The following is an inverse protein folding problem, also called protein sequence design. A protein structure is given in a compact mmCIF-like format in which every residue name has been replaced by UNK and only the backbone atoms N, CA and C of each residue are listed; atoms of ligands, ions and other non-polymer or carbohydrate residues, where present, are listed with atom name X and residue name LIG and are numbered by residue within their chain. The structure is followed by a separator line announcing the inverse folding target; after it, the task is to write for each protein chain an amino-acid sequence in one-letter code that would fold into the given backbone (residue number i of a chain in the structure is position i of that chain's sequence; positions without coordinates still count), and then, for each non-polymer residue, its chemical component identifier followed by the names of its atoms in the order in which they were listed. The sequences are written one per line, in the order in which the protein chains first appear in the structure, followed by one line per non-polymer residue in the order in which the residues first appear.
data_IF_623208227884
#
_entry.id   IF_623208227884
#
_cell.length_a   1.000
_cell.length_b   1.000
_cell.length_c   1.000
_cell.angle_alpha   90.00
_cell.angle_beta   90.00
_cell.angle_gamma   90.00
#
_symmetry.space_group_name_H-M   'P 1'
#
loop_
_entity.id
_entity.type
_entity.pdbx_description
1 polymer ?
#
# COMPACT_ATOMS: atom_id res chain seq x y z
N UNK A 1 -9.55 -10.18 8.94
CA UNK A 1 -8.68 -10.01 7.46
C UNK A 1 -10.14 -8.94 6.45
N UNK A 2 -8.98 -7.78 6.22
CA UNK A 2 -10.39 -6.88 5.80
C UNK A 2 -9.31 -6.35 4.60
N UNK A 3 -10.05 -5.92 3.47
CA UNK A 3 -9.50 -5.39 2.09
C UNK A 3 -8.84 -4.00 2.44
N UNK A 4 -8.05 -3.94 1.86
CA UNK A 4 -6.87 -2.82 1.60
C UNK A 4 -6.89 -2.31 -0.14
N UNK A 5 -7.60 -1.23 -0.32
CA UNK A 5 -7.46 -0.93 -1.51
C UNK A 5 -5.81 0.19 -1.62
N UNK A 6 -5.16 0.14 -2.30
CA UNK A 6 -3.49 0.38 -2.68
C UNK A 6 -3.41 1.95 -3.43
N UNK A 7 -4.62 2.31 -4.19
CA UNK A 7 -4.83 3.49 -4.64
C UNK A 7 -6.09 3.51 -4.23
N UNK A 8 -6.35 4.56 -3.12
CA UNK A 8 -7.24 4.91 -2.32
C UNK A 8 -8.49 5.38 -3.12
N UNK A 9 -9.63 4.90 -3.13
CA UNK A 9 -10.89 5.28 -3.94
C UNK A 9 -11.67 6.86 -3.72
N UNK A 10 -10.85 7.43 -2.31
CA UNK A 10 -10.84 9.03 -2.28
C UNK A 10 -10.52 9.32 -3.53
N UNK A 11 -9.32 8.95 -4.33
CA UNK A 11 -8.69 9.33 -5.80
C UNK A 11 -10.23 9.73 -6.87
N UNK A 12 -10.92 8.69 -6.90
CA UNK A 12 -12.08 9.32 -7.96
C UNK A 12 -13.30 10.13 -7.17
N UNK A 13 -12.56 10.65 -6.67
CA UNK A 13 -14.12 11.71 -5.70
C UNK A 13 -13.17 13.59 -6.36
N UNK A 14 -11.54 13.21 -6.54
CA UNK A 14 -10.93 14.47 -6.84
C UNK A 14 -10.80 15.08 -8.05
N UNK A 15 -11.60 16.09 -8.13
CA UNK A 15 -11.72 16.71 -9.44
C UNK A 15 -10.34 16.80 -10.29
N UNK A 16 -8.95 16.89 -9.81
CA UNK A 16 -8.08 17.17 -10.19
C UNK A 16 -7.74 15.81 -11.05
N UNK A 17 -8.22 14.83 -10.82
CA UNK A 17 -8.16 13.10 -11.38
C UNK A 17 -9.13 12.92 -12.75
N UNK A 18 -9.96 14.25 -12.45
CA UNK A 18 -11.39 13.20 -13.33
C UNK A 18 -11.22 13.32 -15.12
N UNK A 19 -10.22 13.96 -15.55
CA UNK A 19 -10.02 14.30 -16.89
C UNK A 19 -8.81 12.99 -17.06
N UNK A 20 -7.78 12.92 -16.22
CA UNK A 20 -7.20 11.80 -16.66
C UNK A 20 -8.03 9.99 -16.38
N UNK A 21 -8.86 10.18 -15.23
CA UNK A 21 -9.67 8.57 -15.15
C UNK A 21 -10.75 8.18 -16.18
N UNK A 22 -11.20 9.47 -16.77
CA UNK A 22 -11.88 9.91 -17.74
C UNK A 22 -11.65 9.23 -19.08
N UNK A 23 -10.13 9.14 -19.41
CA UNK A 23 -9.63 9.36 -20.33
C UNK A 23 -8.76 7.64 -20.74
N UNK A 24 -8.47 7.41 -19.64
CA UNK A 24 -7.57 6.24 -19.21
C UNK A 24 -8.80 4.76 -19.18
N UNK A 25 -10.04 5.61 -18.28
CA UNK A 25 -11.09 4.71 -18.04
C UNK A 25 -10.88 3.18 -15.84
N UNK A 26 -11.97 3.34 -15.42
CA UNK A 26 -11.37 2.80 -14.39
C UNK A 26 -11.09 1.38 -14.56
N UNK A 27 -11.71 0.80 -15.38
CA UNK A 27 -11.14 -0.36 -15.59
C UNK A 27 -9.77 -1.01 -15.77
N UNK A 28 -9.48 0.05 -17.01
CA UNK A 28 -7.77 -0.19 -17.11
C UNK A 28 -6.69 0.09 -16.13
N UNK A 29 -7.28 1.06 -15.06
CA UNK A 29 -6.10 1.56 -14.04
C UNK A 29 -6.77 -0.24 -12.74
N UNK A 30 -7.69 -0.73 -12.97
CA UNK A 30 -7.78 -1.77 -12.38
C UNK A 30 -8.47 -1.59 -10.39
N UNK A 31 -9.21 0.01 -10.80
CA UNK A 31 -9.52 0.26 -9.31
C UNK A 31 -10.45 -0.40 -8.71
N UNK A 32 -11.26 -1.41 -9.23
CA UNK A 32 -12.27 -2.30 -8.83
C UNK A 32 -11.76 -3.95 -8.63
N UNK A 33 -10.30 -4.07 -9.62
CA UNK A 33 -10.32 -5.34 -9.57
C UNK A 33 -9.32 -5.44 -8.19
N UNK A 34 -9.77 -6.30 -7.52
CA UNK A 34 -8.75 -6.70 -6.14
C UNK A 34 -7.56 -7.03 -6.21
N UNK A 35 -6.83 -7.95 -7.14
CA UNK A 35 -5.76 -8.33 -7.71
C UNK A 35 -4.85 -7.53 -8.06
N UNK A 36 -5.60 -6.40 -8.80
CA UNK A 36 -4.45 -5.26 -8.93
C UNK A 36 -4.01 -4.42 -7.89
N UNK A 37 -5.79 -3.75 -7.72
CA UNK A 37 -5.26 -2.56 -6.68
C UNK A 37 -5.68 -2.70 -5.22
N UNK A 38 -5.95 -4.44 -4.73
CA UNK A 38 -6.10 -4.75 -3.43
C UNK A 38 -4.87 -5.33 -3.16
N UNK A 39 -5.22 -5.64 -1.14
CA UNK A 39 -4.43 -6.84 -0.45
C UNK A 39 -5.62 -6.92 0.50
N UNK A 40 -4.89 -8.03 0.80
CA UNK A 40 -6.17 -8.38 2.38
C UNK A 40 -4.94 -8.15 3.61
N UNK A 41 -5.39 -7.43 4.66
CA UNK A 41 -4.39 -7.20 5.71
C UNK A 41 -5.65 -7.79 6.95
N UNK A 42 -4.77 -7.64 8.18
CA UNK A 42 -4.97 -7.96 9.37
C UNK A 42 -5.95 -6.85 9.83
N UNK A 43 -7.45 -7.00 10.51
CA UNK A 43 -8.47 -6.60 10.75
C UNK A 43 -8.40 -5.98 12.43
N UNK A 44 -7.44 -6.76 13.14
CA UNK A 44 -6.73 -6.85 14.59
C UNK A 44 -6.01 -6.93 14.80
N UNK A 45 -5.14 -6.93 16.24
CA UNK A 45 -4.27 -7.09 16.41
C UNK A 45 -3.61 -8.35 16.82
N UNK A 46 -4.52 -9.35 17.42
CA UNK A 46 -4.53 -11.15 17.23
C UNK A 46 -4.30 -11.39 16.19
N UNK A 47 -4.80 -10.84 14.65
CA UNK A 47 -4.67 -11.22 13.29
C UNK A 47 -3.11 -10.84 12.64
N UNK A 48 -2.43 -9.70 13.07
CA UNK A 48 -1.72 -9.17 12.49
C UNK A 48 -0.39 -10.04 13.47
N UNK A 49 -0.37 -10.44 14.58
CA UNK A 49 0.93 -10.50 15.52
C UNK A 49 0.36 -12.00 15.19
N UNK A 50 -0.04 -12.52 14.22
CA UNK A 50 -0.02 -14.03 13.98
C UNK A 50 0.25 -14.17 12.40
N UNK A 51 -0.09 -13.16 11.67
CA UNK A 51 0.54 -13.48 10.26
C UNK A 51 1.84 -12.15 9.75
N UNK A 52 2.15 -11.59 10.80
CA UNK A 52 3.46 -10.52 10.72
C UNK A 52 3.01 -9.46 9.99
N UNK A 53 2.03 -9.39 9.41
CA UNK A 53 0.85 -8.15 8.23
C UNK A 53 0.90 -6.92 9.03
N UNK A 54 0.62 -6.09 8.57
CA UNK A 54 0.41 -4.26 8.93
C UNK A 54 -1.16 -4.57 9.23
N UNK A 55 -1.42 -4.27 10.65
CA UNK A 55 -3.14 -3.91 11.42
C UNK A 55 -3.36 -3.03 10.22
N UNK A 56 -4.52 -3.62 9.61
CA UNK A 56 -5.05 -2.20 9.01
C UNK A 56 -6.56 -2.34 9.86
N UNK A 57 -6.57 -1.02 10.70
CA UNK A 57 -8.06 -0.71 10.79
C UNK A 57 -8.17 0.74 10.92
N UNK A 58 -9.55 1.30 10.23
CA UNK A 58 -10.24 2.58 10.24
C UNK A 58 -9.29 3.42 9.18
N UNK A 59 -9.80 4.72 8.69
CA UNK A 59 -8.45 5.17 7.97
C UNK A 59 -7.27 5.69 7.90
N UNK A 60 -6.54 5.41 6.91
CA UNK A 60 -4.93 6.11 6.95
C UNK A 60 -4.73 7.19 6.51
N UNK A 61 -5.12 8.28 7.02
CA UNK A 61 -4.81 9.54 6.53
C UNK A 61 -3.15 9.97 5.84
N UNK A 62 -2.13 9.64 6.55
CA UNK A 62 -0.86 10.25 6.03
C UNK A 62 -0.51 9.07 4.87
N UNK A 63 -1.14 7.53 5.03
CA UNK A 63 -0.88 6.89 3.47
C UNK A 63 -1.90 7.44 2.66
N UNK A 64 -3.02 7.47 2.87
CA UNK A 64 -3.70 8.43 1.57
C UNK A 64 -3.05 9.70 1.51
N UNK A 65 -2.45 10.86 2.01
CA UNK A 65 -2.21 11.83 1.19
C UNK A 65 -1.04 11.46 0.78
N UNK A 66 0.06 10.60 0.67
CA UNK A 66 1.30 10.08 0.25
C UNK A 66 1.32 9.74 -1.32
N UNK A 67 -0.50 8.95 -1.19
CA UNK A 67 -0.72 8.30 -2.51
C UNK A 67 -1.45 8.92 -3.45
N UNK A 68 -1.86 9.81 -2.98
CA UNK A 68 -2.62 11.19 -3.70
C UNK A 68 -1.65 12.14 -4.38
N UNK A 69 -0.31 12.45 -3.66
CA UNK A 69 0.64 13.35 -4.05
C UNK A 69 1.10 12.50 -5.21
N UNK A 70 1.67 11.14 -5.10
CA UNK A 70 1.99 10.23 -5.84
C UNK A 70 1.15 10.10 -7.10
N UNK A 71 -0.03 10.42 -7.59
CA UNK A 71 -0.92 10.33 -8.36
C UNK A 71 -1.27 11.23 -9.02
N UNK A 72 -0.94 12.60 -8.25
CA UNK A 72 -0.78 13.93 -8.87
C UNK A 72 0.55 13.95 -9.78
N UNK A 73 1.61 13.62 -9.55
CA UNK A 73 2.70 13.64 -10.28
C UNK A 73 2.88 13.03 -11.60
N UNK A 74 2.30 11.61 -11.32
CA UNK A 74 1.55 10.87 -12.71
C UNK A 74 0.73 11.72 -13.47
N UNK A 75 -0.21 12.39 -13.08
CA UNK A 75 -1.45 13.12 -13.54
C UNK A 75 -0.83 14.66 -14.64
N UNK A 76 0.18 15.24 -13.41
CA UNK A 76 0.93 16.43 -13.87
C UNK A 76 1.33 15.93 -15.46
N UNK A 77 2.26 14.81 -15.62
CA UNK A 77 2.96 14.06 -16.63
C UNK A 77 2.48 13.65 -17.67
N UNK A 78 1.06 13.05 -17.44
CA UNK A 78 -0.05 12.51 -17.90
C UNK A 78 -0.69 14.19 -19.24
N UNK A 79 -0.77 15.41 -18.31
CA UNK A 79 -1.95 16.30 -18.63
C UNK A 79 -0.67 16.95 -19.58
N UNK A 80 0.60 16.88 -19.60
CA UNK A 80 1.34 17.10 -20.16
C UNK A 80 2.13 16.35 -21.51
N UNK A 81 1.92 15.22 -21.42
CA UNK A 81 2.03 14.10 -22.72
C UNK A 81 1.24 14.29 -23.39
N UNK A 82 -0.18 14.05 -23.34
CA UNK A 82 -0.93 14.13 -24.06
C UNK A 82 -1.49 14.88 -24.70
N UNK A 83 -0.68 16.12 -24.99
CA UNK A 83 -0.91 17.23 -26.17
C UNK A 83 0.18 16.88 -27.17
N UNK A 84 0.93 15.84 -27.22
CA UNK A 84 1.75 15.31 -27.87
C UNK A 84 1.18 14.41 -28.43
N UNK A 85 1.19 13.50 -27.47
CA UNK A 85 0.58 12.19 -28.23
C UNK A 85 -0.61 11.79 -27.04
N UNK A 86 -1.51 11.76 -27.40
CA UNK A 86 -3.09 11.30 -26.40
C UNK A 86 -2.67 9.45 -26.32
N UNK A 87 -2.94 8.59 -26.97
CA UNK A 87 -2.65 7.15 -26.98
C UNK A 87 -1.35 6.61 -26.19
N UNK A 88 -0.10 7.76 -26.24
CA UNK A 88 0.78 6.72 -25.92
C UNK A 88 0.94 7.74 -24.41
N UNK A 89 0.64 8.73 -23.89
CA UNK A 89 0.62 9.47 -23.06
C UNK A 89 -0.48 8.60 -21.68
N UNK A 90 -1.68 8.15 -22.27
CA UNK A 90 -2.54 7.05 -21.97
C UNK A 90 -2.20 5.75 -21.59
N UNK A 91 -0.95 5.26 -22.42
CA UNK A 91 -0.36 3.65 -22.26
C UNK A 91 0.27 3.56 -20.55
N UNK A 92 1.26 5.18 -20.92
CA UNK A 92 2.09 5.30 -19.75
C UNK A 92 1.64 5.21 -18.37
N UNK A 93 0.49 6.51 -19.05
CA UNK A 93 -0.31 6.81 -17.28
C UNK A 93 -0.80 5.80 -16.61
N UNK A 94 -1.13 4.43 -17.56
CA UNK A 94 -1.76 3.28 -16.55
C UNK A 94 -0.25 2.24 -16.31
N UNK A 95 0.45 2.28 -16.61
CA UNK A 95 2.25 2.21 -16.55
C UNK A 95 2.22 2.64 -15.15
N UNK A 96 2.33 3.25 -15.15
CA UNK A 96 2.95 4.37 -14.06
C UNK A 96 2.32 3.94 -12.62
N UNK A 97 0.97 4.19 -13.01
CA UNK A 97 -0.30 3.69 -11.85
C UNK A 97 0.10 2.23 -11.60
N UNK A 98 -0.08 1.25 -12.53
CA UNK A 98 0.41 0.06 -12.16
C UNK A 98 2.02 -0.29 -11.33
N UNK A 99 2.92 0.18 -11.63
CA UNK A 99 4.27 0.63 -10.99
C UNK A 99 4.14 0.91 -9.72
N UNK A 100 3.48 1.96 -9.83
CA UNK A 100 2.91 2.63 -7.80
C UNK A 100 1.92 1.23 -7.51
N UNK A 101 1.18 0.74 -7.80
CA UNK A 101 0.80 -0.50 -6.89
C UNK A 101 1.07 -1.09 -6.68
N UNK A 102 2.29 -1.89 -7.33
CA UNK A 102 2.98 -2.71 -7.08
C UNK A 102 3.95 -2.14 -6.14
N UNK A 103 4.68 -1.22 -6.53
CA UNK A 103 5.67 -0.50 -5.38
C UNK A 103 5.13 -0.10 -3.87
N UNK A 104 3.66 0.43 -3.59
CA UNK A 104 2.67 0.60 -2.39
C UNK A 104 2.40 -1.35 -2.32
N UNK A 105 2.42 -1.79 -2.85
CA UNK A 105 1.89 -3.95 -1.88
C UNK A 105 3.43 -3.83 -1.48
N UNK A 106 4.78 -4.05 -2.08
CA UNK A 106 5.63 -3.81 -1.87
C UNK A 106 5.90 -3.23 -0.44
N UNK A 107 5.79 -1.81 -0.66
CA UNK A 107 6.26 -1.42 0.57
C UNK A 107 5.75 -1.68 1.83
N UNK A 108 4.56 -1.82 1.62
CA UNK A 108 3.51 -2.32 2.97
C UNK A 108 3.60 -3.76 3.35
N UNK A 109 4.71 -4.51 2.78
CA UNK A 109 5.22 -5.81 3.44
C UNK A 109 6.90 -5.83 3.82
N UNK A 110 6.94 -4.18 3.65
CA UNK A 110 8.82 -4.13 3.94
C UNK A 110 8.56 -3.75 5.11
N UNK A 111 9.32 -4.52 6.41
CA UNK A 111 9.91 -4.50 7.48
C UNK A 111 10.63 -3.33 8.18
N UNK A 112 11.38 -3.51 7.22
CA UNK A 112 12.76 -2.61 7.33
C UNK A 112 12.15 -1.19 6.90
N UNK A 113 11.45 -0.85 6.65
CA UNK A 113 11.11 0.73 5.97
C UNK A 113 8.75 0.86 6.18
N UNK A 114 8.42 0.52 7.16
CA UNK A 114 7.04 0.21 7.25
C UNK A 114 6.55 1.55 6.87
N UNK A 115 5.56 1.16 6.30
CA UNK A 115 4.39 2.43 6.34
C UNK A 115 2.91 2.53 7.41
N UNK A 116 3.29 2.75 8.46
CA UNK A 116 2.40 3.00 9.40
C UNK A 116 0.54 2.92 8.88
N UNK A 117 0.01 2.04 8.19
CA UNK A 117 -1.52 2.16 8.46
C UNK A 117 -2.15 2.68 9.94
N UNK A 118 -1.72 2.27 10.88
CA UNK A 118 -2.33 2.11 12.34
C UNK A 118 -1.16 2.67 13.10
N UNK A 119 -1.49 3.23 13.77
CA UNK A 119 -0.87 3.95 15.36
C UNK A 119 -0.62 2.54 16.05
N UNK A 120 -1.66 2.02 16.22
CA UNK A 120 -1.80 0.12 17.60
C UNK A 120 -0.99 -0.42 16.79
N UNK A 121 -0.82 -0.95 15.08
CA UNK A 121 -0.17 -1.80 14.91
C UNK A 121 0.82 -2.14 16.09
N UNK A 122 0.81 -4.06 15.74
CA UNK A 122 1.91 -4.22 16.82
C UNK A 122 3.22 -4.83 15.66
N UNK A 123 3.14 -5.08 14.57
CA UNK A 123 3.82 -5.15 13.43
C UNK A 123 4.89 -3.36 13.46
N UNK A 124 6.69 -3.92 13.94
CA UNK A 124 7.34 -3.01 13.92
C UNK A 124 7.22 -2.41 14.96
N UNK A 125 6.91 -2.92 16.37
CA UNK A 125 7.58 -2.68 17.85
C UNK A 125 8.77 -3.77 17.29
N UNK A 126 9.72 -3.46 17.33
CA UNK A 126 10.87 -4.19 18.04
C UNK A 126 10.71 -4.76 19.40
N UNK A 127 10.08 -5.62 19.30
CA UNK A 127 10.02 -6.44 20.48
C UNK A 127 11.39 -7.03 20.86
N UNK A 128 12.03 -6.78 21.86
CA UNK A 128 12.89 -7.14 21.93
C UNK A 128 12.99 -8.99 22.66
N UNK A 129 13.22 -9.69 22.10
CA UNK A 129 13.61 -10.87 21.74
C UNK A 129 14.35 -11.45 22.60
N UNK A 130 15.67 -11.16 22.60
CA UNK A 130 16.86 -11.05 23.62
C UNK A 130 17.02 -12.00 24.97
N UNK A 131 15.46 -11.28 25.78
CA UNK A 131 15.43 -12.02 27.02
C UNK A 131 14.81 -13.37 26.63
N UNK A 132 13.57 -13.81 25.18
CA UNK A 132 13.40 -15.47 25.36
C UNK A 132 14.61 -16.00 24.66
N UNK A 133 15.37 -15.21 24.07
CA UNK A 133 16.94 -16.30 23.41
C UNK A 133 17.44 -16.93 24.53
N UNK A 134 17.94 -15.71 24.97
CA UNK A 134 18.58 -16.02 26.24
C UNK A 134 17.76 -17.09 27.65
N UNK A 135 16.65 -17.33 27.93
CA UNK A 135 15.93 -18.53 28.14
C UNK A 135 15.49 -19.55 27.40
N UNK A 136 15.62 -19.23 26.15
CA UNK A 136 15.98 -20.82 25.01
C UNK A 136 17.44 -21.23 25.16
N UNK A 137 18.33 -20.59 25.73
CA UNK A 137 19.65 -21.07 25.56
C UNK A 137 19.81 -21.66 27.24
N UNK A 138 19.41 -20.88 28.12
CA UNK A 138 19.61 -21.76 29.20
C UNK A 138 18.96 -23.34 29.53
N UNK A 139 17.51 -23.38 29.17
CA UNK A 139 16.46 -24.51 28.82
C UNK A 139 17.59 -25.43 27.94
N UNK A 140 18.03 -25.14 26.63
CA UNK A 140 19.09 -25.75 25.84
C UNK A 140 20.27 -26.58 26.72
N UNK A 141 20.49 -25.76 27.35
CA UNK A 141 22.09 -25.66 28.18
C UNK A 141 22.11 -26.99 29.33
N UNK A 142 20.75 -26.31 29.83
CA UNK A 142 20.35 -27.59 31.03
C UNK A 142 19.65 -28.95 30.59
N UNK A 143 19.73 -28.90 29.42
CA UNK A 143 19.03 -31.04 28.61
C UNK A 143 20.26 -31.01 28.07
N UNK A 144 21.62 -30.85 28.11
CA UNK A 144 23.02 -31.34 27.61
C UNK A 144 23.40 -31.95 28.93
#
# INVERSE_FOLDING_TARGET
MQRHHLLPRQLLNRSCFGSMFAALGRERIGFDDFRINGMLLPSCERAAQRTALPLHRGPHQDYNAMVIDRVGDIEALWTVRRKSDCDAAGRDAIADLRMLQNALRKQLLDEARPIRLNRRDPTGKSIDFSELDALADDLWAAAA
#
